data_IF_071466322331
#
_entry.id   IF_071466322331
#
_cell.length_a   1.000
_cell.length_b   1.000
_cell.length_c   1.000
_cell.angle_alpha   90.00
_cell.angle_beta   90.00
_cell.angle_gamma   90.00
#
_symmetry.space_group_name_H-M   'P 1'
#
loop_
_entity.id
_entity.type
_entity.pdbx_description
1 polymer ?
#
# COMPACT_ATOMS: atom_id res chain seq x y z
N UNK A 1 19.45 -63.83 -3.21
CA UNK A 1 18.95 -63.37 -3.91
C UNK A 1 17.88 -62.30 -3.15
N UNK A 2 17.17 -62.52 -2.28
CA UNK A 2 16.51 -61.90 -1.03
C UNK A 2 17.27 -60.53 0.01
N UNK A 3 18.29 -60.66 0.62
CA UNK A 3 18.95 -60.24 0.67
C UNK A 3 19.64 -58.66 -0.11
N UNK A 4 19.85 -59.09 -1.41
CA UNK A 4 20.56 -57.88 -1.92
C UNK A 4 19.27 -56.77 -2.12
N UNK A 5 18.14 -57.42 -2.73
CA UNK A 5 16.86 -57.26 -3.25
C UNK A 5 16.29 -56.18 -1.64
N UNK A 6 16.58 -56.22 -0.83
CA UNK A 6 16.54 -55.49 0.81
C UNK A 6 17.75 -54.61 1.21
N UNK A 7 18.87 -55.12 0.68
CA UNK A 7 19.83 -53.85 0.76
C UNK A 7 19.67 -52.57 -0.18
N UNK A 8 19.02 -53.01 -1.64
CA UNK A 8 18.72 -51.86 -2.40
C UNK A 8 17.65 -51.47 -2.22
N UNK A 9 16.87 -51.45 -1.18
CA UNK A 9 15.43 -50.54 -0.85
C UNK A 9 15.90 -49.50 0.52
N UNK A 10 16.62 -50.64 0.85
CA UNK A 10 17.25 -49.86 2.03
C UNK A 10 17.78 -48.34 1.16
N UNK A 11 18.86 -48.48 0.66
CA UNK A 11 19.89 -47.85 -0.12
C UNK A 11 18.75 -46.43 -0.92
N UNK A 12 17.64 -47.04 -1.64
CA UNK A 12 17.14 -46.24 -2.35
C UNK A 12 15.94 -44.95 -1.33
N UNK A 13 15.85 -45.73 -0.01
CA UNK A 13 15.26 -44.89 0.43
C UNK A 13 16.31 -44.16 1.29
N UNK A 14 17.23 -44.68 1.36
CA UNK A 14 18.47 -43.23 1.92
C UNK A 14 18.73 -42.41 1.18
N UNK A 15 18.95 -42.59 0.11
CA UNK A 15 18.97 -41.04 -1.08
C UNK A 15 18.00 -40.60 -1.30
N UNK A 16 16.70 -41.35 -0.85
CA UNK A 16 14.99 -40.64 -1.15
C UNK A 16 15.05 -39.26 -0.02
N UNK A 17 15.59 -39.43 0.93
CA UNK A 17 15.47 -39.02 2.27
C UNK A 17 16.55 -37.71 2.08
N UNK A 18 17.83 -38.06 1.33
CA UNK A 18 18.73 -37.02 1.21
C UNK A 18 18.50 -35.87 0.39
N UNK A 19 17.76 -36.41 -1.04
CA UNK A 19 17.18 -35.43 -2.03
C UNK A 19 15.93 -35.03 -1.15
N UNK A 20 15.27 -35.30 -0.45
CA UNK A 20 14.28 -34.86 0.40
C UNK A 20 14.81 -33.46 1.06
N UNK A 21 15.75 -33.71 2.21
CA UNK A 21 16.76 -33.03 2.75
C UNK A 21 17.42 -32.08 1.56
N UNK A 22 17.92 -32.27 0.93
CA UNK A 22 18.29 -31.08 0.23
C UNK A 22 17.42 -30.30 -0.78
N UNK A 23 15.93 -30.96 -0.89
CA UNK A 23 14.84 -30.07 -1.35
C UNK A 23 14.40 -29.08 -0.64
N UNK A 24 14.17 -29.80 0.80
CA UNK A 24 13.43 -28.65 1.92
C UNK A 24 14.97 -27.58 2.57
N UNK A 25 16.28 -27.91 2.46
CA UNK A 25 17.06 -26.61 2.27
C UNK A 25 16.97 -25.50 1.03
N UNK A 26 16.64 -26.07 0.14
CA UNK A 26 16.83 -25.28 -1.34
C UNK A 26 15.22 -24.37 -1.21
N UNK A 27 14.33 -25.19 -0.53
CA UNK A 27 12.99 -24.42 -0.61
C UNK A 27 12.94 -22.99 0.89
N UNK A 28 14.28 -23.43 1.60
CA UNK A 28 14.35 -22.71 3.15
C UNK A 28 15.36 -21.58 2.43
N UNK A 29 15.85 -21.85 1.53
CA UNK A 29 16.74 -20.61 1.37
C UNK A 29 16.38 -19.73 0.33
N UNK A 30 15.20 -20.28 -0.51
CA UNK A 30 14.28 -19.67 -1.85
C UNK A 30 13.51 -18.72 -0.60
N UNK A 31 13.18 -19.12 0.12
CA UNK A 31 12.20 -18.37 1.09
C UNK A 31 12.64 -17.30 2.07
N UNK A 32 13.72 -17.16 2.29
CA UNK A 32 14.91 -16.75 3.09
C UNK A 32 15.37 -15.47 1.88
N UNK A 33 15.80 -16.00 0.87
CA UNK A 33 16.04 -15.20 -0.13
C UNK A 33 14.87 -14.12 -0.43
N UNK A 34 13.58 -14.28 -0.49
CA UNK A 34 12.35 -13.88 -0.74
C UNK A 34 12.05 -12.50 0.39
N UNK A 35 12.19 -12.83 1.22
CA UNK A 35 12.27 -12.47 2.65
C UNK A 35 13.29 -11.28 2.49
N UNK A 36 14.38 -11.48 2.59
CA UNK A 36 15.46 -10.31 2.58
C UNK A 36 15.59 -9.19 1.41
N UNK A 37 15.11 -9.84 0.08
CA UNK A 37 14.39 -8.84 -0.88
C UNK A 37 13.55 -7.89 -0.40
N UNK A 38 12.42 -8.66 0.06
CA UNK A 38 10.79 -7.72 0.50
C UNK A 38 11.38 -6.86 1.43
N UNK A 39 12.62 -7.57 2.56
CA UNK A 39 12.74 -6.43 3.90
C UNK A 39 14.15 -5.31 2.96
N UNK A 40 14.73 -5.90 2.46
CA UNK A 40 15.48 -4.44 1.47
C UNK A 40 14.76 -3.59 0.93
N UNK A 41 13.55 -3.87 -0.18
CA UNK A 41 12.68 -3.28 -0.82
C UNK A 41 11.61 -2.16 0.27
N UNK A 42 11.45 -2.71 1.51
CA UNK A 42 11.07 -2.00 2.58
C UNK A 42 11.92 -1.16 2.87
N UNK A 43 13.36 -1.53 3.57
CA UNK A 43 13.50 -0.82 4.13
C UNK A 43 14.04 0.70 2.82
N UNK A 44 14.41 0.60 1.70
CA UNK A 44 14.48 1.50 0.38
C UNK A 44 13.54 2.61 0.83
N UNK A 45 12.25 2.06 0.49
CA UNK A 45 10.74 2.71 0.57
C UNK A 45 10.93 3.65 2.13
N UNK A 46 11.38 3.35 2.63
CA UNK A 46 11.47 3.71 4.21
C UNK A 46 12.82 4.98 3.84
N UNK A 47 13.82 4.64 3.54
CA UNK A 47 14.42 5.36 3.11
C UNK A 47 14.45 6.59 2.72
N UNK A 48 14.16 6.85 1.16
CA UNK A 48 12.98 7.33 0.45
C UNK A 48 12.30 7.96 1.01
N UNK A 49 11.40 7.57 2.06
CA UNK A 49 10.07 8.51 3.01
C UNK A 49 10.82 9.62 3.57
N UNK A 50 12.29 9.03 4.55
CA UNK A 50 12.70 9.98 5.03
C UNK A 50 13.12 11.08 4.19
N UNK A 51 13.50 10.64 3.41
CA UNK A 51 14.29 11.98 2.30
C UNK A 51 13.94 12.80 2.23
N UNK A 52 12.04 12.34 1.98
CA UNK A 52 11.18 13.09 1.42
C UNK A 52 11.13 14.50 2.49
N UNK A 53 10.76 14.19 3.50
CA UNK A 53 10.31 14.38 5.24
C UNK A 53 11.70 15.59 5.39
N UNK A 54 13.21 15.33 4.96
CA UNK A 54 14.12 15.76 5.36
C UNK A 54 13.93 17.07 4.19
N UNK A 55 13.42 17.18 3.01
CA UNK A 55 13.64 17.24 1.87
C UNK A 55 12.30 18.98 2.31
N UNK A 56 11.43 18.22 2.59
CA UNK A 56 10.31 18.97 3.19
C UNK A 56 10.75 20.30 4.47
N UNK A 57 11.56 19.84 5.45
CA UNK A 57 12.03 20.34 6.57
C UNK A 57 12.96 21.40 6.05
N UNK A 58 13.70 21.44 5.29
CA UNK A 58 14.72 21.99 4.29
C UNK A 58 13.69 22.82 4.05
N UNK A 59 12.87 23.09 3.12
CA UNK A 59 11.86 23.85 2.21
C UNK A 59 11.39 25.28 3.95
N UNK A 60 10.76 24.25 4.81
CA UNK A 60 10.31 24.86 5.45
C UNK A 60 10.98 25.94 6.40
N UNK A 61 12.34 25.33 6.54
CA UNK A 61 13.38 26.20 7.30
C UNK A 61 13.76 27.37 5.83
N UNK A 62 13.89 26.82 5.07
CA UNK A 62 14.05 28.09 3.88
C UNK A 62 13.17 29.23 3.88
N UNK A 63 12.32 28.97 4.13
CA UNK A 63 10.77 30.23 4.31
C UNK A 63 10.70 30.60 5.36
N UNK A 64 10.90 30.12 6.83
CA UNK A 64 11.76 30.45 8.41
C UNK A 64 12.64 31.64 8.09
N UNK A 65 13.16 31.24 7.42
CA UNK A 65 14.30 32.16 7.39
C UNK A 65 14.33 33.09 6.71
N UNK A 66 13.57 32.99 5.61
CA UNK A 66 13.24 34.36 4.56
C UNK A 66 12.24 35.24 5.36
N UNK A 67 11.51 34.32 6.09
CA UNK A 67 10.39 35.27 7.06
C UNK A 67 11.04 36.06 8.21
N UNK A 68 12.02 35.82 8.78
CA UNK A 68 12.56 36.29 9.92
C UNK A 68 13.57 37.38 9.67
N UNK A 69 14.39 37.35 8.21
CA UNK A 69 14.77 38.02 7.66
C UNK A 69 13.89 39.43 7.38
N UNK A 70 12.84 39.23 6.79
CA UNK A 70 11.88 40.18 6.18
C UNK A 70 11.71 40.94 7.72
N UNK A 71 11.19 40.23 9.04
CA UNK A 71 10.84 40.91 10.20
C UNK A 71 12.03 41.59 10.64
N UNK A 72 13.44 41.23 10.34
CA UNK A 72 14.44 42.43 10.93
C UNK A 72 14.74 43.32 10.28
N UNK A 73 14.33 43.47 8.66
CA UNK A 73 14.01 44.26 8.18
C UNK A 73 13.25 45.30 8.20
N UNK A 74 11.49 44.73 8.75
CA UNK A 74 10.73 45.77 9.09
C UNK A 74 11.15 46.59 10.25
N UNK A 75 11.67 45.45 11.32
CA UNK A 75 11.99 46.79 12.45
C UNK A 75 13.43 47.27 12.25
N UNK A 76 14.36 46.77 11.48
CA UNK A 76 15.23 48.09 11.63
C UNK A 76 14.58 49.31 10.26
N UNK A 77 13.76 49.32 9.68
CA UNK A 77 13.01 50.52 8.79
C UNK A 77 12.36 51.27 10.09
N UNK A 78 11.62 50.53 10.79
CA UNK A 78 10.75 51.44 11.88
C UNK A 78 11.95 51.59 13.27
N UNK A 79 12.97 51.55 13.30
CA UNK A 79 13.83 51.98 14.10
C UNK A 79 14.79 53.04 13.16
N UNK A 80 14.87 53.15 11.76
CA UNK A 80 15.04 54.71 11.36
C UNK A 80 14.12 55.45 11.28
N UNK A 81 12.75 55.27 11.46
CA UNK A 81 11.81 56.16 11.70
C UNK A 81 11.73 57.22 12.90
N UNK A 82 12.37 56.53 13.81
CA UNK A 82 12.41 57.00 15.79
C UNK A 82 13.76 58.12 15.40
N UNK A 83 14.57 58.08 14.59
CA UNK A 83 15.23 59.43 14.87
C UNK A 83 14.93 60.73 14.91
N UNK A 84 15.08 61.32 15.85
CA UNK A 84 14.29 62.84 15.84
C UNK A 84 15.23 63.79 15.64
N UNK A 85 14.51 64.34 13.67
CA UNK A 85 15.26 65.07 13.22
C UNK A 85 13.83 66.03 13.49
N UNK A 86 14.25 67.16 13.88
CA UNK A 86 13.59 68.41 14.32
C UNK A 86 12.90 69.22 13.26
N UNK A 87 12.07 69.91 12.96
CA UNK A 87 11.78 71.07 12.59
C UNK A 87 10.94 70.64 10.44
N UNK A 88 9.95 70.90 10.41
CA UNK A 88 8.78 71.36 9.74
C UNK A 88 7.71 71.03 9.07
N UNK A 89 6.52 71.93 9.58
CA UNK A 89 5.20 71.34 9.30
C UNK A 89 4.98 71.09 7.67
N UNK A 90 5.48 71.53 7.18
CA UNK A 90 4.99 71.66 5.96
C UNK A 90 5.32 70.16 5.08
N UNK A 91 6.40 69.08 5.59
CA UNK A 91 7.29 67.61 5.36
C UNK A 91 5.89 66.67 5.49
N UNK A 92 4.72 66.84 6.90
CA UNK A 92 4.12 65.81 7.10
C UNK A 92 3.59 65.24 6.22
N UNK A 93 2.89 65.77 5.06
CA UNK A 93 2.20 64.80 4.38
C UNK A 93 2.60 64.32 3.20
N UNK A 94 3.74 64.60 2.92
CA UNK A 94 4.57 64.17 1.76
C UNK A 94 5.32 62.49 2.50
N UNK A 95 5.30 63.31 4.08
CA UNK A 95 6.33 61.53 4.63
C UNK A 95 4.81 60.44 4.73
N UNK A 96 3.38 60.76 5.15
CA UNK A 96 2.33 60.36 5.39
C UNK A 96 2.22 59.44 4.04
N UNK A 97 2.46 60.10 3.07
CA UNK A 97 2.49 59.45 1.71
C UNK A 97 3.29 58.55 1.23
N UNK A 98 4.15 58.61 1.90
CA UNK A 98 5.55 57.86 1.46
C UNK A 98 5.42 56.48 2.09
N UNK A 99 4.73 56.75 3.67
CA UNK A 99 4.49 55.88 4.40
C UNK A 99 3.73 54.92 4.12
N UNK A 100 2.51 55.56 3.49
CA UNK A 100 1.32 54.60 2.56
C UNK A 100 1.55 54.05 2.16
N UNK A 101 2.15 54.52 0.93
CA UNK A 101 2.88 53.74 -0.07
C UNK A 101 4.02 52.48 0.78
N UNK A 102 4.56 52.65 1.31
CA UNK A 102 5.38 51.80 1.97
C UNK A 102 4.38 50.48 2.58
N UNK A 103 3.63 50.78 3.25
CA UNK A 103 2.71 49.72 3.61
C UNK A 103 1.77 49.16 2.78
N UNK A 104 1.48 49.42 1.64
CA UNK A 104 0.96 49.15 0.59
C UNK A 104 2.03 48.04 -0.16
N UNK A 105 3.09 48.60 -0.01
CA UNK A 105 3.65 47.47 -0.88
C UNK A 105 4.25 46.06 0.04
N UNK A 106 4.45 46.50 1.67
CA UNK A 106 4.64 44.84 2.52
C UNK A 106 3.39 44.32 2.19
N UNK A 107 2.28 45.02 2.33
CA UNK A 107 0.97 44.27 2.01
C UNK A 107 0.83 43.39 1.09
N UNK A 108 1.05 43.93 0.22
CA UNK A 108 1.20 43.08 -1.18
C UNK A 108 2.34 42.11 -1.37
N UNK A 109 3.60 41.89 -1.12
CA UNK A 109 4.44 41.19 -0.75
C UNK A 109 4.05 40.24 0.18
N UNK A 110 2.93 40.12 1.28
CA UNK A 110 2.85 39.29 2.13
C UNK A 110 1.53 38.77 1.32
N UNK A 111 0.81 39.34 0.63
CA UNK A 111 -0.11 38.61 0.03
C UNK A 111 0.44 37.51 -1.44
N UNK A 112 1.55 37.98 -1.77
CA UNK A 112 2.00 37.05 -3.13
C UNK A 112 2.83 35.94 -2.15
N UNK A 113 3.43 36.27 -0.65
CA UNK A 113 4.15 35.36 -0.04
C UNK A 113 3.18 33.88 -0.16
N UNK A 114 1.87 34.65 0.73
CA UNK A 114 0.40 33.81 0.93
C UNK A 114 0.39 32.78 -0.05
N UNK A 115 0.62 32.90 -1.09
CA UNK A 115 0.21 32.37 -2.74
C UNK A 115 1.01 31.51 -2.65
N UNK A 116 2.65 32.05 -2.60
CA UNK A 116 3.56 30.99 -2.75
C UNK A 116 3.61 29.58 -1.71
N UNK A 117 3.50 29.97 -0.60
CA UNK A 117 3.39 28.98 0.46
C UNK A 117 2.32 27.69 0.31
N UNK A 118 0.88 28.60 -0.24
CA UNK A 118 -0.07 27.58 -0.95
C UNK A 118 0.10 26.79 -2.15
N UNK A 119 1.25 27.26 -2.61
CA UNK A 119 1.73 26.89 -3.47
C UNK A 119 2.32 25.36 -3.90
N UNK A 120 3.73 25.66 -2.82
CA UNK A 120 4.01 24.76 -2.26
C UNK A 120 3.75 23.56 -1.38
N UNK A 121 2.58 24.13 -0.61
CA UNK A 121 1.87 22.78 0.12
C UNK A 121 0.92 22.42 -0.57
N UNK A 122 0.29 22.88 -1.55
CA UNK A 122 -0.31 21.97 -3.03
C UNK A 122 0.56 20.72 -3.55
N UNK A 123 1.55 21.71 -3.77
CA UNK A 123 3.01 20.50 -4.54
C UNK A 123 2.89 19.56 -3.66
N UNK A 124 3.44 19.80 -2.54
CA UNK A 124 3.81 18.78 -1.19
C UNK A 124 2.96 17.73 -1.43
N UNK A 125 1.64 18.00 -1.49
CA UNK A 125 0.15 17.14 -0.97
C UNK A 125 0.17 16.44 -2.16
N UNK A 126 0.57 16.88 -3.78
CA UNK A 126 0.23 15.95 -4.72
C UNK A 126 1.40 15.11 -4.86
N UNK A 127 2.87 15.43 -4.72
CA UNK A 127 3.92 14.74 -3.93
C UNK A 127 4.03 13.89 -3.45
N UNK A 128 3.26 13.85 -2.04
CA UNK A 128 2.90 12.46 -0.94
C UNK A 128 1.72 11.65 -1.22
N UNK A 129 0.81 12.01 -2.27
CA UNK A 129 -0.19 11.40 -3.04
C UNK A 129 0.09 10.66 -3.68
N UNK A 130 1.28 10.76 -4.54
CA UNK A 130 2.34 10.41 -5.66
C UNK A 130 2.55 9.14 -5.01
N UNK A 131 3.17 9.35 -4.01
CA UNK A 131 4.21 8.37 -3.28
C UNK A 131 2.87 7.28 -2.77
N UNK A 132 1.81 7.88 -2.14
CA UNK A 132 1.02 6.58 -1.90
C UNK A 132 0.51 5.86 -2.37
N UNK A 133 -0.26 6.80 -4.33
CA UNK A 133 -0.27 5.56 -5.24
C UNK A 133 0.45 5.21 -5.80
N UNK A 134 2.54 4.95 -5.43
CA UNK A 134 2.81 3.99 -6.10
C UNK A 134 2.95 2.86 -5.21
N UNK A 135 3.03 3.16 -3.92
CA UNK A 135 2.79 2.21 -2.54
C UNK A 135 1.56 1.13 -2.72
N UNK A 136 0.67 1.84 -2.88
CA UNK A 136 -0.74 1.00 -3.10
C UNK A 136 -1.08 0.35 -4.24
N UNK A 137 -0.44 0.94 -5.57
CA UNK A 137 -0.04 0.12 -6.65
C UNK A 137 1.13 -1.43 -6.33
N UNK A 138 2.54 -0.64 -5.36
CA UNK A 138 3.14 -1.95 -6.00
C UNK A 138 2.43 -3.25 -4.45
N UNK A 139 1.42 -2.88 -3.61
CA UNK A 139 1.12 -3.70 -2.74
C UNK A 139 0.02 -4.32 -3.20
N UNK A 140 -0.46 -3.64 -4.07
CA UNK A 140 -2.03 -4.16 -5.21
C UNK A 140 -1.17 -5.57 -5.55
N UNK A 141 -0.21 -4.99 -6.42
CA UNK A 141 0.58 -5.75 -7.29
C UNK A 141 1.08 -7.02 -6.92
N UNK A 142 1.40 -7.14 -5.70
CA UNK A 142 1.92 -8.03 -4.35
C UNK A 142 0.87 -9.11 -4.42
N UNK A 143 -0.18 -8.56 -3.92
CA UNK A 143 -1.65 -9.01 -3.58
C UNK A 143 -2.02 -10.19 -4.78
N UNK A 144 -2.19 -9.29 -5.72
CA UNK A 144 -2.45 -9.79 -6.65
C UNK A 144 -1.14 -11.26 -7.19
N UNK A 145 0.03 -11.31 -7.15
CA UNK A 145 0.51 -12.50 -7.41
C UNK A 145 0.39 -13.41 -6.50
N UNK A 146 0.19 -12.70 -4.94
CA UNK A 146 0.39 -14.31 -4.08
C UNK A 146 -1.59 -14.72 -4.13
N UNK A 147 -2.21 -13.72 -4.59
CA UNK A 147 -3.73 -14.46 -5.09
C UNK A 147 -4.06 -15.48 -6.54
N UNK A 148 -2.79 -14.60 -7.17
CA UNK A 148 -2.37 -15.66 -7.99
C UNK A 148 -1.83 -17.39 -7.95
N UNK A 149 -1.23 -17.63 -7.09
CA UNK A 149 -0.35 -17.98 -6.56
C UNK A 149 -1.52 -19.44 -5.86
N UNK A 150 -2.14 -18.62 -4.81
CA UNK A 150 -3.26 -18.65 -4.03
C UNK A 150 -4.62 -19.88 -4.57
N UNK A 151 -4.53 -19.22 -5.89
CA UNK A 151 -5.38 -19.80 -7.08
C UNK A 151 -5.14 -21.19 -7.49
N UNK A 152 -3.64 -21.37 -8.08
CA UNK A 152 -3.33 -22.25 -8.53
C UNK A 152 -2.67 -23.51 -7.62
N UNK A 153 -2.78 -23.15 -6.51
CA UNK A 153 -2.52 -24.13 -5.94
C UNK A 153 -3.74 -24.74 -5.33
N UNK A 154 -4.97 -23.72 -5.24
CA UNK A 154 -6.54 -24.05 -5.29
C UNK A 154 -6.66 -25.30 -6.39
N UNK A 155 -6.58 -24.68 -7.64
CA UNK A 155 -6.94 -25.37 -8.83
C UNK A 155 -5.80 -26.72 -8.95
N UNK A 156 -4.58 -26.59 -8.30
CA UNK A 156 -4.07 -28.31 -8.01
C UNK A 156 -4.75 -29.08 -7.49
N UNK A 157 -4.94 -28.24 -6.57
CA UNK A 157 -5.97 -29.58 -5.46
C UNK A 157 -6.75 -29.86 -5.54
N UNK A 158 -7.60 -28.91 -6.11
CA UNK A 158 -8.94 -29.54 -7.04
C UNK A 158 -8.91 -30.29 -8.44
N UNK A 159 -7.70 -30.65 -9.02
CA UNK A 159 -7.28 -31.56 -10.29
C UNK A 159 -6.79 -33.03 -9.53
N UNK A 160 -6.35 -32.47 -7.90
CA UNK A 160 -5.74 -33.91 -7.52
C UNK A 160 -6.86 -34.60 -6.81
N UNK A 161 -8.01 -33.88 -6.37
CA UNK A 161 -9.23 -34.41 -5.68
C UNK A 161 -10.03 -35.34 -7.08
N UNK A 162 -10.35 -34.79 -8.18
CA UNK A 162 -10.76 -34.79 -9.48
C UNK A 162 -9.93 -36.46 -10.02
N UNK A 163 -8.81 -36.09 -9.53
CA UNK A 163 -8.21 -37.78 -9.98
C UNK A 163 -8.40 -38.47 -8.87
N UNK A 164 -8.79 -38.52 -8.16
CA UNK A 164 -9.14 -39.39 -6.61
C UNK A 164 -10.18 -39.95 -6.96
N UNK A 165 -11.39 -38.89 -7.46
CA UNK A 165 -12.63 -39.93 -8.01
C UNK A 165 -12.80 -40.56 -8.90
N UNK A 166 -11.31 -40.05 -9.93
CA UNK A 166 -11.96 -41.20 -11.10
C UNK A 166 -10.99 -42.76 -10.87
N UNK A 167 -10.38 -43.40 -9.71
CA UNK A 167 -9.46 -43.88 -8.90
C UNK A 167 -10.84 -45.18 -8.57
N UNK A 168 -12.07 -44.56 -8.16
CA UNK A 168 -12.81 -45.13 -7.15
C UNK A 168 -14.29 -46.42 -8.31
N UNK A 169 -13.57 -46.96 -8.99
CA UNK A 169 -14.84 -47.72 -9.31
C UNK A 169 -15.09 -49.16 -8.52
N UNK A 170 -15.84 -48.77 -7.71
CA UNK A 170 -16.48 -49.75 -6.29
C UNK A 170 -17.83 -49.00 -5.43
N UNK A 171 -18.78 -49.16 -6.02
CA UNK A 171 -19.81 -49.65 -5.10
C UNK A 171 -20.18 -49.34 -3.84
N UNK A 172 -20.91 -48.11 -3.38
CA UNK A 172 -21.15 -47.68 -2.24
C UNK A 172 -21.94 -46.42 -1.90
N UNK A 173 -23.30 -46.15 -2.30
CA UNK A 173 -24.06 -45.06 -1.64
C UNK A 173 -23.27 -44.25 -0.35
N UNK A 174 -22.74 -42.97 -1.13
CA UNK A 174 -22.20 -42.63 0.63
C UNK A 174 -22.22 -40.83 -0.09
N UNK A 175 -23.40 -40.08 -0.26
CA UNK A 175 -23.83 -38.75 -0.50
C UNK A 175 -23.09 -37.80 -0.13
N UNK A 176 -22.10 -37.16 -1.33
CA UNK A 176 -22.14 -36.07 -1.39
C UNK A 176 -23.07 -34.85 -1.93
N UNK A 177 -24.15 -34.81 -0.86
CA UNK A 177 -24.79 -33.44 -1.25
C UNK A 177 -24.58 -32.60 -1.22
N UNK A 178 -24.75 -31.41 -2.39
CA UNK A 178 -24.31 -30.16 -2.76
C UNK A 178 -25.17 -28.83 -1.79
N UNK A 179 -24.11 -28.45 -0.83
CA UNK A 179 -24.74 -27.39 0.10
C UNK A 179 -24.62 -25.77 -0.71
N UNK A 180 -25.33 -24.73 -0.19
CA UNK A 180 -25.09 -23.54 -0.81
C UNK A 180 -25.50 -22.42 0.51
N UNK A 181 -25.42 -21.37 0.89
CA UNK A 181 -25.50 -20.24 1.58
C UNK A 181 -26.65 -19.26 0.83
N UNK A 182 -27.55 -19.25 1.79
CA UNK A 182 -28.71 -18.42 1.26
C UNK A 182 -28.48 -16.50 2.01
N UNK A 183 -29.28 -15.71 1.26
CA UNK A 183 -28.86 -14.49 1.56
C UNK A 183 -28.97 -14.41 3.34
N UNK A 184 -29.61 -15.10 3.67
CA UNK A 184 -29.60 -15.05 5.27
C UNK A 184 -28.96 -16.13 6.46
N UNK A 185 -28.00 -16.21 5.39
CA UNK A 185 -26.62 -17.42 5.85
C UNK A 185 -27.25 -18.44 6.42
N UNK A 186 -27.70 -19.07 5.86
CA UNK A 186 -28.56 -20.40 6.02
C UNK A 186 -28.35 -21.33 5.17
N UNK A 187 -27.32 -22.56 5.54
CA UNK A 187 -27.50 -23.50 5.03
C UNK A 187 -28.23 -24.45 4.24
N UNK A 188 -28.52 -24.40 3.39
CA UNK A 188 -29.51 -25.21 2.66
C UNK A 188 -28.58 -26.74 1.88
N UNK A 189 -29.76 -27.43 1.79
CA UNK A 189 -29.11 -28.68 1.12
C UNK A 189 -29.75 -30.34 2.23
N UNK A 190 -29.10 -31.39 1.60
CA UNK A 190 -28.33 -31.77 0.71
C UNK A 190 -29.17 -31.43 -0.58
N UNK A 191 -28.43 -31.11 -2.00
CA UNK A 191 -29.10 -31.21 -2.94
C UNK A 191 -27.91 -32.08 -3.98
N UNK A 192 -28.52 -32.88 -5.08
CA UNK A 192 -27.98 -33.31 -5.80
C UNK A 192 -27.40 -32.43 -7.20
N UNK A 193 -26.17 -32.64 -7.45
CA UNK A 193 -25.04 -31.96 -8.71
C UNK A 193 -25.99 -31.84 -10.08
N UNK A 194 -26.92 -32.58 -10.44
CA UNK A 194 -27.91 -32.27 -11.30
C UNK A 194 -28.67 -30.78 -11.20
N UNK A 195 -29.26 -31.16 -10.14
CA UNK A 195 -30.40 -29.93 -9.45
C UNK A 195 -29.28 -29.00 -9.68
N UNK A 196 -28.33 -28.64 -8.66
CA UNK A 196 -27.40 -27.10 -8.61
C UNK A 196 -27.07 -26.72 -9.96
N UNK A 197 -26.80 -27.83 -10.86
CA UNK A 197 -26.36 -27.25 -12.59
C UNK A 197 -27.17 -26.78 -12.79
N UNK A 198 -28.82 -27.44 -12.85
CA UNK A 198 -29.98 -26.75 -13.56
C UNK A 198 -29.94 -25.18 -12.91
N UNK A 199 -29.85 -24.93 -11.61
CA UNK A 199 -29.71 -23.74 -11.00
C UNK A 199 -29.19 -22.63 -11.41
N UNK A 200 -27.73 -23.42 -11.42
CA UNK A 200 -26.75 -22.29 -11.83
C UNK A 200 -27.15 -21.98 -13.34
N UNK A 201 -27.79 -23.07 -14.28
CA UNK A 201 -27.98 -22.33 -15.88
C UNK A 201 -29.08 -21.49 -16.00
N UNK A 202 -30.25 -21.95 -14.99
CA UNK A 202 -31.14 -20.55 -15.23
C UNK A 202 -30.93 -19.76 -14.15
N UNK A 203 -30.00 -19.23 -13.64
CA UNK A 203 -29.62 -17.94 -13.55
C UNK A 203 -29.77 -17.80 -11.63
N UNK A 204 -30.34 -18.68 -11.23
CA UNK A 204 -30.80 -18.46 -9.87
C UNK A 204 -29.48 -17.57 -8.51
N UNK A 205 -28.80 -18.20 -9.08
CA UNK A 205 -27.86 -17.97 -8.35
C UNK A 205 -27.21 -16.40 -8.98
N UNK A 206 -27.51 -15.19 -8.71
CA UNK A 206 -27.59 -13.94 -9.41
C UNK A 206 -25.94 -13.72 -9.10
N UNK A 207 -25.25 -13.90 -10.38
CA UNK A 207 -23.89 -13.14 -10.30
C UNK A 207 -23.85 -11.92 -9.71
N UNK A 208 -23.65 -11.37 -7.99
CA UNK A 208 -23.46 -10.72 -7.47
C UNK A 208 -22.59 -9.84 -7.99
N UNK A 209 -22.43 -9.30 -8.39
CA UNK A 209 -21.44 -8.05 -9.04
C UNK A 209 -21.60 -7.08 -7.98
N UNK A 210 -21.15 -7.25 -6.92
CA UNK A 210 -20.87 -6.72 -5.72
C UNK A 210 -19.51 -7.08 -4.97
N UNK A 211 -18.47 -6.74 -5.67
CA UNK A 211 -17.41 -6.42 -4.91
C UNK A 211 -17.51 -5.54 -4.24
N UNK A 212 -17.55 -5.60 -2.65
CA UNK A 212 -17.68 -4.73 -1.44
C UNK A 212 -17.25 -5.52 -0.38
N UNK A 213 -15.94 -6.05 -0.18
CA UNK A 213 -15.30 -5.55 1.14
C UNK A 213 -15.50 -5.75 2.61
N UNK A 214 -14.90 -6.55 3.27
CA UNK A 214 -14.62 -6.73 4.84
C UNK A 214 -15.57 -6.52 5.54
N UNK A 215 -15.51 -8.46 6.80
CA UNK A 215 -15.96 -8.09 7.90
C UNK A 215 -15.32 -9.49 8.18
N UNK A 216 -13.67 -9.52 8.37
CA UNK A 216 -13.39 -10.22 9.33
C UNK A 216 -13.23 -9.12 10.17
N UNK A 217 -14.04 -9.07 11.32
CA UNK A 217 -14.06 -8.43 12.84
C UNK A 217 -15.22 -8.79 13.54
N UNK A 218 -14.77 -9.87 15.02
CA UNK A 218 -15.80 -10.17 15.74
C UNK A 218 -16.48 -11.67 15.93
N UNK A 219 -15.29 -12.73 16.23
CA UNK A 219 -15.60 -13.36 17.44
C UNK A 219 -14.54 -14.23 17.57
#
# INVERSE_FOLDING_TARGET
MQEAALQERSDRQRLALEQAQREQLRERELRASSAARDQAQQHQAQQQQQLLLQQQAQQRRRLQLFEQQQLAEAVRAEMQQQQPGGGSSSSSTAQHQQLQQQQLQLQQQQQQRQQQLQQLHRMQLQQQQQQQQLQAAAAAEAAASEAAEAREAAAAAAAAAADAARGGAGGGEGGSGWFYLDPQNRIQGPFDGSEMRQWFEAGYFQVLSSILTDACTFM
#
